data_IF_515301567606
#
_entry.id   IF_515301567606
#
_cell.length_a   1.000
_cell.length_b   1.000
_cell.length_c   1.000
_cell.angle_alpha   90.00
_cell.angle_beta   90.00
_cell.angle_gamma   90.00
#
_symmetry.space_group_name_H-M   'P 1'
#
loop_
_entity.id
_entity.type
_entity.pdbx_description
1 polymer ?
#
# COMPACT_ATOMS: atom_id res chain seq x y z
N UNK A 1 -22.16 51.54 37.01
CA UNK A 1 -22.98 50.51 36.54
C UNK A 1 -22.03 49.90 36.04
N UNK A 2 -22.06 48.43 36.47
CA UNK A 2 -21.49 47.05 35.26
C UNK A 2 -22.62 46.52 34.88
N UNK A 3 -22.33 46.15 33.72
CA UNK A 3 -23.01 45.11 32.76
C UNK A 3 -22.78 45.19 31.13
N UNK A 4 -21.57 43.93 30.89
CA UNK A 4 -21.51 42.73 31.16
C UNK A 4 -20.73 42.17 30.25
N UNK A 5 -19.38 41.18 30.03
CA UNK A 5 -18.62 40.77 29.34
C UNK A 5 -18.98 39.60 28.77
N UNK A 6 -19.06 39.24 27.42
CA UNK A 6 -19.83 37.32 27.00
C UNK A 6 -18.66 37.43 26.19
N UNK A 7 -17.34 36.32 25.99
CA UNK A 7 -16.39 36.02 25.55
C UNK A 7 -16.67 34.56 25.29
N UNK A 8 -16.79 33.90 24.17
CA UNK A 8 -17.25 32.46 23.93
C UNK A 8 -15.87 31.78 24.22
N UNK A 9 -16.09 30.65 24.88
CA UNK A 9 -15.20 29.52 25.37
C UNK A 9 -15.17 28.64 24.47
N UNK A 10 -13.82 28.27 23.59
CA UNK A 10 -13.42 27.01 22.99
C UNK A 10 -13.60 25.82 23.53
N UNK A 11 -14.05 24.95 23.83
CA UNK A 11 -14.07 23.80 24.32
C UNK A 11 -13.38 22.62 23.62
N UNK A 12 -12.38 22.60 24.25
CA UNK A 12 -11.40 21.60 23.98
C UNK A 12 -11.95 19.69 23.88
N UNK A 13 -12.30 19.32 23.09
CA UNK A 13 -12.69 17.98 23.00
C UNK A 13 -11.16 17.11 22.49
N UNK A 14 -10.71 16.74 23.40
CA UNK A 14 -9.76 15.45 22.96
C UNK A 14 -10.58 14.35 22.52
N UNK A 15 -9.88 13.68 21.55
CA UNK A 15 -10.05 12.69 21.11
C UNK A 15 -8.94 12.23 21.77
N UNK A 16 -8.99 10.57 22.49
CA UNK A 16 -8.39 9.40 22.84
C UNK A 16 -7.90 8.68 21.40
N UNK A 17 -6.37 8.71 21.41
CA UNK A 17 -6.01 7.41 21.12
C UNK A 17 -6.68 6.00 21.02
N UNK A 18 -6.65 5.43 19.85
CA UNK A 18 -7.47 4.29 19.79
C UNK A 18 -7.00 3.45 18.85
N UNK A 19 -5.26 2.45 19.51
CA UNK A 19 -4.50 1.59 19.34
C UNK A 19 -5.24 0.67 18.54
N UNK A 20 -5.16 0.49 17.04
CA UNK A 20 -5.63 -0.95 16.29
C UNK A 20 -4.96 -1.95 16.23
N UNK A 21 -4.99 -3.01 16.66
CA UNK A 21 -4.15 -3.99 16.66
C UNK A 21 -5.08 -5.05 14.97
N UNK A 22 -4.43 -4.81 13.94
CA UNK A 22 -4.32 -5.31 12.13
C UNK A 22 -4.49 -6.91 12.74
N UNK A 23 -5.74 -7.51 12.77
CA UNK A 23 -5.81 -8.72 12.56
C UNK A 23 -5.23 -9.56 11.26
N UNK A 24 -3.93 -9.83 11.04
CA UNK A 24 -3.72 -11.19 10.20
C UNK A 24 -4.33 -12.06 9.95
N UNK A 25 -5.12 -12.38 9.12
CA UNK A 25 -5.64 -13.74 8.50
C UNK A 25 -4.79 -14.28 7.81
N UNK A 26 -3.82 -15.47 8.79
CA UNK A 26 -3.18 -16.47 8.76
C UNK A 26 -3.89 -17.52 7.56
N UNK A 27 -4.08 -17.66 6.04
CA UNK A 27 -4.30 -18.79 5.85
C UNK A 27 -3.68 -20.56 5.96
N UNK A 28 -3.78 -20.81 7.14
CA UNK A 28 -2.96 -22.40 7.05
C UNK A 28 -3.74 -23.49 5.88
N UNK A 29 -2.69 -24.22 4.70
CA UNK A 29 -2.75 -25.03 4.08
C UNK A 29 -2.14 -26.18 5.09
N UNK A 30 -3.54 -27.13 5.28
CA UNK A 30 -2.85 -28.44 5.68
C UNK A 30 -2.06 -29.43 4.61
N UNK A 31 -0.80 -29.87 5.20
CA UNK A 31 -0.41 -30.94 4.17
C UNK A 31 0.02 -32.10 4.46
N UNK A 32 -0.55 -32.83 4.86
CA UNK A 32 -0.47 -34.34 5.71
C UNK A 32 0.68 -35.07 4.88
N UNK A 33 1.66 -35.68 5.51
CA UNK A 33 2.80 -36.30 5.36
C UNK A 33 3.65 -37.44 6.59
N UNK A 34 3.45 -38.38 6.68
CA UNK A 34 3.97 -39.21 7.82
C UNK A 34 5.93 -39.42 7.47
N UNK A 35 6.44 -40.03 8.29
CA UNK A 35 7.13 -40.07 9.04
C UNK A 35 8.29 -41.07 8.28
N UNK A 36 9.14 -40.92 8.11
CA UNK A 36 10.44 -41.57 8.15
C UNK A 36 11.87 -41.13 8.13
N UNK A 37 12.30 -41.71 9.28
CA UNK A 37 13.99 -41.18 9.87
C UNK A 37 15.16 -42.28 8.92
N UNK A 38 16.37 -41.82 8.33
CA UNK A 38 17.00 -42.53 7.34
C UNK A 38 18.73 -41.54 6.98
N UNK A 39 19.66 -41.48 7.51
CA UNK A 39 20.68 -41.50 6.97
C UNK A 39 21.31 -42.16 5.98
N UNK A 40 21.95 -41.37 5.24
CA UNK A 40 23.46 -41.45 4.77
C UNK A 40 23.54 -40.88 3.44
N UNK A 41 25.14 -40.59 3.31
CA UNK A 41 25.43 -40.30 2.61
C UNK A 41 25.83 -40.30 0.81
N UNK A 42 26.25 -39.28 -0.47
CA UNK A 42 26.47 -39.84 -1.73
C UNK A 42 26.00 -38.95 -2.75
N UNK A 43 27.35 -38.35 -2.72
CA UNK A 43 27.71 -37.54 -3.61
C UNK A 43 26.82 -37.14 -5.16
N UNK A 44 27.31 -36.40 -5.66
CA UNK A 44 26.96 -36.29 -7.33
C UNK A 44 25.42 -35.54 -7.92
N UNK A 45 25.63 -34.12 -7.95
CA UNK A 45 25.16 -33.72 -9.53
C UNK A 45 25.92 -32.45 -9.56
N UNK A 46 26.47 -32.47 -10.49
CA UNK A 46 27.15 -30.78 -10.80
C UNK A 46 26.19 -29.91 -11.94
N UNK A 47 26.28 -28.98 -12.03
CA UNK A 47 25.60 -28.18 -12.78
C UNK A 47 24.78 -26.93 -13.14
N UNK A 48 24.18 -26.36 -12.49
CA UNK A 48 23.64 -25.02 -12.77
C UNK A 48 24.39 -23.83 -12.96
N UNK A 49 24.76 -23.58 -13.95
CA UNK A 49 25.58 -21.88 -13.89
C UNK A 49 24.19 -21.43 -13.99
N UNK A 50 23.85 -20.47 -12.87
CA UNK A 50 23.70 -19.42 -12.72
C UNK A 50 24.60 -17.86 -11.83
N UNK A 51 25.10 -17.37 -13.24
CA UNK A 51 26.13 -16.13 -13.08
C UNK A 51 25.60 -15.45 -12.12
N UNK A 52 26.66 -15.70 -10.45
CA UNK A 52 26.47 -14.77 -9.70
C UNK A 52 27.48 -13.46 -9.92
N UNK A 53 27.33 -12.59 -10.94
CA UNK A 53 27.35 -11.40 -11.34
C UNK A 53 27.47 -10.38 -10.25
N UNK A 54 29.07 -10.73 -9.64
CA UNK A 54 29.34 -9.42 -8.45
C UNK A 54 28.45 -8.41 -8.65
N UNK A 55 27.74 -7.73 -7.47
CA UNK A 55 26.97 -6.39 -7.19
C UNK A 55 28.17 -5.33 -7.94
N UNK A 56 29.41 -5.34 -8.08
CA UNK A 56 30.45 -4.43 -8.10
C UNK A 56 30.56 -4.19 -9.47
N UNK A 57 30.41 -5.10 -10.42
CA UNK A 57 30.43 -5.28 -11.75
C UNK A 57 29.08 -4.94 -12.29
N UNK A 58 27.82 -5.12 -12.10
CA UNK A 58 26.48 -4.40 -12.48
C UNK A 58 26.60 -3.25 -12.36
N UNK A 59 27.53 -2.64 -11.00
CA UNK A 59 27.18 -1.16 -11.20
C UNK A 59 28.35 -0.33 -11.67
N UNK A 60 29.24 -1.13 -12.48
CA UNK A 60 30.17 -0.53 -13.33
C UNK A 60 29.64 -0.58 -14.44
N UNK A 61 28.71 -1.81 -14.83
CA UNK A 61 27.91 -1.67 -16.35
C UNK A 61 27.29 -1.01 -16.79
N UNK A 62 26.17 -0.56 -15.56
CA UNK A 62 25.14 0.87 -15.27
C UNK A 62 26.45 1.71 -15.59
N UNK A 63 27.10 2.35 -14.98
CA UNK A 63 28.21 3.37 -15.00
C UNK A 63 28.95 3.69 -16.43
N UNK A 64 29.02 2.42 -17.27
CA UNK A 64 29.70 2.44 -18.78
C UNK A 64 28.82 2.86 -19.43
N UNK A 65 27.24 2.47 -19.45
CA UNK A 65 26.49 2.13 -20.49
C UNK A 65 25.77 3.97 -20.63
N UNK A 66 25.47 4.57 -21.87
CA UNK A 66 25.22 5.60 -22.33
C UNK A 66 23.89 5.96 -21.43
N UNK A 67 23.91 7.88 -21.26
CA UNK A 67 23.09 8.24 -20.71
C UNK A 67 21.82 8.77 -21.51
N UNK A 68 20.54 8.22 -20.97
CA UNK A 68 19.19 8.64 -21.61
C UNK A 68 18.98 9.89 -20.92
N UNK A 69 18.52 10.97 -21.73
CA UNK A 69 17.40 12.50 -21.38
C UNK A 69 16.08 11.66 -21.21
N UNK A 70 15.81 12.24 -19.54
CA UNK A 70 14.11 12.15 -19.51
C UNK A 70 13.45 13.20 -19.18
N UNK A 71 12.56 13.84 -20.51
CA UNK A 71 11.70 14.95 -19.99
C UNK A 71 10.36 14.72 -19.32
N UNK A 72 10.47 15.37 -18.63
CA UNK A 72 9.70 14.74 -17.48
C UNK A 72 8.65 15.86 -16.91
N UNK A 73 7.24 16.16 -17.44
CA UNK A 73 6.02 17.15 -17.19
C UNK A 73 5.77 17.13 -18.47
N UNK A 74 5.12 18.64 -18.18
CA UNK A 74 4.68 19.42 -18.91
C UNK A 74 4.27 21.27 -18.98
N UNK A 75 5.13 21.72 -20.02
CA UNK A 75 5.06 23.07 -19.66
C UNK A 75 6.79 23.75 -18.61
N UNK A 76 5.76 24.89 -17.92
CA UNK A 76 6.28 25.20 -16.82
C UNK A 76 6.96 24.02 -15.67
N UNK A 77 6.30 22.87 -15.46
CA UNK A 77 7.06 21.97 -14.50
C UNK A 77 7.52 20.68 -15.58
N UNK A 78 7.68 20.87 -16.72
CA UNK A 78 8.80 20.19 -17.73
C UNK A 78 10.58 19.83 -17.16
N UNK A 79 11.07 18.76 -16.76
CA UNK A 79 12.09 19.06 -16.09
C UNK A 79 12.97 18.13 -16.53
N UNK A 80 14.25 17.81 -17.28
CA UNK A 80 14.84 17.09 -17.62
C UNK A 80 15.86 16.59 -16.58
N UNK A 81 15.50 14.90 -16.33
CA UNK A 81 16.58 14.55 -15.74
C UNK A 81 17.32 13.33 -16.59
N UNK A 82 18.19 13.20 -16.00
CA UNK A 82 19.36 11.96 -16.57
C UNK A 82 19.59 10.37 -15.98
N UNK A 83 19.59 9.81 -16.75
CA UNK A 83 20.18 8.08 -15.85
C UNK A 83 20.63 7.37 -17.48
N UNK A 84 21.26 6.67 -16.50
CA UNK A 84 22.18 5.36 -17.10
C UNK A 84 20.92 4.35 -18.23
N UNK A 85 21.35 3.84 -19.56
CA UNK A 85 20.75 3.38 -20.08
C UNK A 85 20.21 2.01 -19.77
N UNK A 86 21.40 1.52 -18.87
CA UNK A 86 21.45 -0.23 -18.35
C UNK A 86 20.30 -0.62 -17.19
N UNK A 87 20.50 0.52 -16.64
CA UNK A 87 19.13 1.10 -15.21
C UNK A 87 18.04 1.13 -15.53
N UNK A 88 17.41 1.69 -16.96
CA UNK A 88 16.12 2.44 -17.36
C UNK A 88 16.09 0.75 -18.36
N UNK A 89 16.70 0.13 -18.91
CA UNK A 89 16.60 -1.33 -19.70
C UNK A 89 16.29 -2.51 -18.78
N UNK A 90 15.97 -2.49 -17.34
CA UNK A 90 15.56 -3.31 -16.42
C UNK A 90 13.64 -2.99 -16.04
N UNK A 91 13.06 -1.84 -16.89
CA UNK A 91 11.95 -2.03 -17.04
C UNK A 91 11.44 -2.34 -18.64
N UNK A 92 10.40 -3.35 -18.59
CA UNK A 92 10.07 -3.80 -19.99
C UNK A 92 9.72 -2.33 -20.48
N UNK A 93 9.01 -1.46 -20.42
CA UNK A 93 8.49 -0.42 -20.68
C UNK A 93 9.67 0.48 -21.63
N UNK A 94 11.01 0.73 -20.65
CA UNK A 94 11.67 1.56 -21.13
C UNK A 94 12.80 0.43 -22.32
N UNK A 95 12.56 -0.83 -21.78
CA UNK A 95 13.76 -1.43 -22.81
C UNK A 95 12.98 -1.46 -24.28
N UNK A 96 11.63 -1.13 -24.37
CA UNK A 96 11.41 -1.58 -25.41
C UNK A 96 11.46 -0.08 -26.36
N UNK A 97 11.53 0.62 -25.48
CA UNK A 97 11.75 2.35 -25.93
C UNK A 97 12.84 2.60 -26.44
N UNK A 98 13.67 1.92 -25.64
CA UNK A 98 15.47 2.47 -26.00
C UNK A 98 16.00 1.35 -27.13
N UNK A 99 14.99 0.40 -27.44
CA UNK A 99 15.70 -0.86 -28.65
C UNK A 99 15.15 0.28 -29.72
N UNK A 100 14.41 1.11 -30.11
CA UNK A 100 13.84 1.51 -30.95
C UNK A 100 15.07 3.29 -31.31
N UNK A 101 15.40 3.21 -30.41
CA UNK A 101 16.42 4.68 -30.13
C UNK A 101 17.64 4.64 -30.96
N UNK A 102 18.34 5.25 -31.38
CA UNK A 102 20.03 5.65 -31.92
C UNK A 102 20.58 5.64 -30.91
N UNK A 103 21.67 5.39 -30.28
CA UNK A 103 22.45 5.44 -29.47
C UNK A 103 23.24 6.80 -29.59
N UNK A 104 22.88 7.42 -30.59
CA UNK A 104 23.26 9.33 -30.57
C UNK A 104 21.76 10.33 -30.31
N UNK A 105 21.46 9.74 -29.97
CA UNK A 105 20.28 10.77 -29.47
C UNK A 105 18.82 9.70 -28.51
N UNK A 106 19.61 9.62 -27.36
CA UNK A 106 18.55 8.68 -26.13
C UNK A 106 17.78 9.89 -25.23
N UNK A 107 17.00 10.62 -25.88
CA UNK A 107 16.04 11.30 -25.29
C UNK A 107 14.41 10.67 -25.23
N UNK A 108 14.00 10.37 -24.11
CA UNK A 108 12.67 9.89 -23.63
C UNK A 108 11.54 10.64 -22.79
N UNK A 109 10.72 10.85 -23.93
CA UNK A 109 9.12 12.23 -23.27
C UNK A 109 8.29 11.41 -22.14
N UNK A 110 8.09 11.90 -21.08
CA UNK A 110 7.37 11.44 -19.97
C UNK A 110 6.32 12.62 -19.39
N UNK A 111 5.28 13.15 -20.52
CA UNK A 111 4.47 14.25 -20.09
C UNK A 111 3.75 14.21 -18.92
N UNK A 112 2.97 12.88 -19.00
CA UNK A 112 1.89 12.90 -18.02
C UNK A 112 2.32 11.90 -16.75
N UNK A 113 3.65 12.05 -16.34
CA UNK A 113 4.48 11.55 -15.26
C UNK A 113 5.00 12.74 -14.13
N UNK A 114 4.77 12.78 -13.27
CA UNK A 114 5.52 13.43 -11.82
C UNK A 114 6.85 13.27 -11.50
N UNK A 115 7.43 14.48 -11.52
CA UNK A 115 8.84 14.28 -11.16
C UNK A 115 9.34 13.70 -9.97
N UNK A 116 8.40 14.02 -8.82
CA UNK A 116 8.57 13.07 -7.50
C UNK A 116 8.12 11.52 -8.10
N UNK A 117 7.63 11.03 -8.69
CA UNK A 117 7.35 9.58 -8.90
C UNK A 117 8.55 9.00 -9.59
N UNK A 118 8.97 9.63 -10.92
CA UNK A 118 9.97 9.37 -11.78
C UNK A 118 11.21 9.50 -11.02
N UNK A 119 11.52 10.72 -9.68
CA UNK A 119 12.58 10.28 -8.94
C UNK A 119 12.72 9.04 -7.81
N UNK A 120 11.63 8.71 -7.39
CA UNK A 120 11.54 7.50 -7.09
C UNK A 120 12.21 6.63 -7.65
N UNK A 121 11.26 6.21 -8.68
CA UNK A 121 11.37 5.00 -9.78
C UNK A 121 12.95 5.05 -10.46
N UNK A 122 13.53 6.10 -10.31
CA UNK A 122 15.12 6.02 -10.45
C UNK A 122 15.93 5.80 -9.23
N UNK A 123 15.75 6.37 -7.91
CA UNK A 123 16.47 6.13 -6.75
C UNK A 123 15.87 4.53 -6.37
N UNK A 124 14.82 3.88 -6.41
CA UNK A 124 14.65 2.54 -6.82
C UNK A 124 15.48 1.95 -7.15
N UNK A 125 15.56 2.30 -8.77
CA UNK A 125 16.32 0.95 -9.69
C UNK A 125 18.04 1.34 -9.35
N UNK A 126 18.59 2.37 -9.29
CA UNK A 126 20.23 2.47 -8.79
C UNK A 126 20.22 1.46 -7.13
N UNK A 127 19.33 1.61 -6.13
CA UNK A 127 19.34 1.57 -4.41
C UNK A 127 18.76 0.26 -4.04
N UNK A 128 17.32 -0.39 -5.13
CA UNK A 128 16.48 -0.81 -4.78
C UNK A 128 15.33 -0.51 -3.58
N UNK A 129 15.69 0.41 -3.48
CA UNK A 129 14.43 0.98 -2.05
C UNK A 129 14.53 2.99 -2.80
N UNK A 130 13.65 3.44 -2.38
CA UNK A 130 13.67 4.59 -2.26
C UNK A 130 13.01 5.98 -0.80
N UNK A 131 13.18 7.24 -1.14
CA UNK A 131 12.53 7.44 0.13
C UNK A 131 11.25 7.87 0.30
N UNK A 132 10.65 7.49 1.38
CA UNK A 132 11.10 7.91 2.48
C UNK A 132 11.87 5.58 2.41
N UNK A 133 12.33 5.60 3.40
CA UNK A 133 12.64 3.98 3.58
C UNK A 133 11.88 3.19 4.20
N UNK A 134 11.70 2.09 3.81
CA UNK A 134 11.07 1.01 5.25
C UNK A 134 12.19 1.22 6.86
N UNK A 135 11.82 0.99 7.93
CA UNK A 135 12.25 0.69 8.71
C UNK A 135 12.80 -0.63 9.10
N UNK A 136 13.73 -1.14 9.46
CA UNK A 136 14.09 -2.44 10.28
C UNK A 136 13.41 -3.04 11.40
N UNK A 137 13.38 -1.93 12.24
CA UNK A 137 13.18 -2.36 13.60
C UNK A 137 11.56 -1.58 14.03
N UNK A 138 11.05 -1.13 13.07
CA UNK A 138 9.44 -0.66 13.42
C UNK A 138 8.52 -1.81 11.96
N UNK A 139 7.86 -2.63 12.16
CA UNK A 139 7.29 -3.09 10.84
C UNK A 139 6.27 -1.76 10.40
N UNK A 140 5.81 -1.14 10.49
CA UNK A 140 5.05 0.25 10.25
C UNK A 140 5.65 1.66 9.91
N UNK A 141 7.28 1.43 10.34
CA UNK A 141 8.22 2.60 10.34
C UNK A 141 8.37 3.29 9.04
N UNK A 142 8.14 4.24 8.81
CA UNK A 142 9.09 5.05 7.22
C UNK A 142 10.10 5.84 8.16
N UNK A 143 11.11 5.40 7.35
CA UNK A 143 12.27 6.72 7.61
C UNK A 143 11.63 8.49 8.11
N UNK A 144 12.07 8.87 8.90
CA UNK A 144 11.42 10.36 8.78
C UNK A 144 11.66 11.74 8.07
N UNK A 145 10.75 12.06 7.86
CA UNK A 145 10.87 13.32 6.36
C UNK A 145 10.53 14.57 7.34
N UNK A 146 11.59 15.51 7.70
CA UNK A 146 11.29 16.77 8.16
C UNK A 146 10.55 17.80 7.53
N UNK A 147 10.54 17.45 6.53
CA UNK A 147 9.93 18.30 5.44
C UNK A 147 8.12 18.02 5.81
N UNK A 148 7.99 16.72 6.06
CA UNK A 148 6.28 16.49 5.87
C UNK A 148 5.32 16.51 7.43
N UNK A 149 4.57 16.17 7.51
CA UNK A 149 4.06 16.53 9.02
C UNK A 149 3.95 14.89 9.34
N UNK A 150 3.59 14.49 10.68
CA UNK A 150 3.34 12.63 11.08
C UNK A 150 1.99 12.31 10.29
N UNK A 151 1.48 13.38 10.44
CA UNK A 151 -0.07 13.11 9.86
C UNK A 151 -0.48 13.42 8.31
N UNK A 152 -0.58 12.89 7.93
CA UNK A 152 -0.55 13.35 6.35
C UNK A 152 -2.49 13.80 6.36
N UNK A 153 -2.20 15.18 6.27
CA UNK A 153 -3.70 15.91 6.31
C UNK A 153 -3.71 16.43 4.93
N UNK A 154 -3.07 16.63 4.25
CA UNK A 154 -3.44 16.92 2.63
C UNK A 154 -3.88 15.84 1.81
N UNK A 155 -3.10 14.26 2.13
CA UNK A 155 -2.90 13.30 1.02
C UNK A 155 -1.94 13.16 0.26
N UNK A 156 -0.65 14.37 0.23
CA UNK A 156 0.35 14.38 -0.21
C UNK A 156 1.66 13.16 -0.30
N UNK A 157 1.35 12.60 1.23
CA UNK A 157 2.71 11.36 1.35
C UNK A 157 1.72 10.10 0.78
N UNK A 158 0.59 10.17 0.83
CA UNK A 158 -0.35 8.92 0.30
C UNK A 158 0.01 9.22 -1.24
N UNK A 159 -0.43 10.08 -2.13
CA UNK A 159 -0.17 10.47 -3.12
C UNK A 159 0.95 10.35 -3.72
N UNK A 160 1.97 10.38 -3.03
CA UNK A 160 3.59 10.39 -3.36
C UNK A 160 3.77 9.00 -3.40
N UNK A 161 3.83 7.77 -3.24
CA UNK A 161 3.33 6.48 -2.93
C UNK A 161 2.09 5.78 -3.80
N UNK A 162 1.01 6.53 -4.44
CA UNK A 162 0.32 5.99 -5.35
C UNK A 162 1.01 6.63 -6.21
N UNK A 163 1.27 7.71 -7.05
CA UNK A 163 1.68 8.25 -8.44
C UNK A 163 3.13 7.13 -9.01
N UNK A 164 4.14 6.48 -7.28
CA UNK A 164 4.92 5.75 -7.84
C UNK A 164 4.28 3.98 -8.10
N UNK A 165 3.49 4.05 -7.38
CA UNK A 165 2.56 2.43 -7.73
C UNK A 165 1.87 2.58 -9.12
N UNK A 166 1.42 3.53 -9.46
CA UNK A 166 0.56 3.69 -10.85
C UNK A 166 1.53 3.55 -12.28
N UNK A 167 2.97 4.32 -11.58
CA UNK A 167 3.88 4.67 -12.70
C UNK A 167 4.85 3.26 -12.89
N UNK A 168 4.64 2.69 -11.71
CA UNK A 168 5.85 0.97 -11.51
C UNK A 168 4.77 0.01 -12.14
N UNK A 169 3.55 0.17 -12.44
CA UNK A 169 2.28 -0.58 -12.88
C UNK A 169 2.76 -0.42 -14.62
N UNK A 170 2.82 1.02 -15.46
CA UNK A 170 3.37 1.29 -15.98
C UNK A 170 4.15 0.48 -16.66
N UNK A 171 5.49 0.94 -15.55
CA UNK A 171 7.05 0.55 -15.86
C UNK A 171 7.38 -0.90 -16.58
N UNK A 172 6.54 -1.67 -15.91
CA UNK A 172 6.13 -3.25 -15.29
C UNK A 172 7.38 -3.74 -14.25
N UNK A 173 7.23 -2.67 -13.58
CA UNK A 173 8.01 -3.09 -12.52
C UNK A 173 7.57 -3.97 -10.97
N UNK A 174 6.97 -5.12 -10.84
CA UNK A 174 5.98 -5.82 -9.65
C UNK A 174 6.66 -5.23 -8.52
N UNK A 175 7.67 -5.67 -8.39
CA UNK A 175 8.59 -5.50 -7.11
C UNK A 175 8.56 -3.73 -6.49
N UNK A 176 8.59 -3.21 -7.41
CA UNK A 176 8.38 -0.99 -7.29
C UNK A 176 6.97 -1.24 -6.87
N UNK A 177 6.30 -1.66 -7.58
CA UNK A 177 4.35 -1.70 -7.20
C UNK A 177 4.47 -2.22 -5.94
N UNK A 178 4.95 -3.44 -5.90
CA UNK A 178 4.82 -4.09 -4.42
C UNK A 178 5.25 -3.34 -2.91
N UNK A 179 6.91 -2.59 -3.34
CA UNK A 179 6.94 -1.86 -2.43
C UNK A 179 6.21 -0.63 -2.09
N UNK A 180 6.09 -0.20 -2.86
CA UNK A 180 4.93 1.85 -3.34
C UNK A 180 3.23 1.27 -2.59
N UNK A 181 2.94 -0.17 -2.92
CA UNK A 181 1.94 -0.44 -2.11
C UNK A 181 2.32 -0.75 -0.16
N UNK A 182 2.95 -1.53 -0.57
CA UNK A 182 3.61 -1.57 1.22
C UNK A 182 3.86 -0.02 1.62
N UNK A 183 4.27 0.44 1.04
CA UNK A 183 4.57 2.26 1.82
C UNK A 183 3.44 2.70 2.04
N UNK A 184 2.30 3.17 1.49
CA UNK A 184 0.91 3.76 1.35
C UNK A 184 0.11 3.00 2.58
N UNK A 185 0.47 1.62 3.43
CA UNK A 185 -0.38 1.03 4.50
C UNK A 185 0.87 1.87 5.86
N UNK A 186 1.77 2.40 5.78
CA UNK A 186 2.52 2.85 6.99
C UNK A 186 2.34 4.38 6.95
N UNK A 187 0.99 4.91 6.20
CA UNK A 187 1.32 6.28 6.32
C UNK A 187 -0.30 6.86 6.87
N UNK A 188 -0.01 7.35 8.28
CA UNK A 188 -1.07 7.96 8.75
C UNK A 188 -1.77 9.40 8.27
N UNK A 189 -3.04 9.02 8.57
CA UNK A 189 -3.75 10.02 6.98
C UNK A 189 -5.27 10.42 8.01
N UNK A 190 -5.64 11.61 7.62
CA UNK A 190 -6.96 12.45 7.82
C UNK A 190 -7.54 11.73 6.89
N UNK A 191 -9.04 12.09 7.44
CA UNK A 191 -10.32 11.52 6.36
C UNK A 191 -10.12 12.53 5.06
N UNK A 192 -9.53 13.70 4.88
CA UNK A 192 -9.29 14.91 3.75
C UNK A 192 -8.03 13.64 3.19
N UNK A 193 -7.04 13.38 3.82
CA UNK A 193 -5.95 13.07 2.19
C UNK A 193 -6.36 11.90 1.95
N UNK A 194 -7.56 11.13 3.11
CA UNK A 194 -7.75 9.67 2.34
C UNK A 194 -9.48 9.84 0.95
N UNK A 195 -9.78 10.81 0.84
CA UNK A 195 -10.65 10.93 -0.20
C UNK A 195 -9.94 11.71 -1.27
N UNK A 196 -8.75 12.45 -1.00
CA UNK A 196 -7.53 13.05 -1.94
C UNK A 196 -7.02 11.31 -2.50
N UNK A 197 -6.95 10.62 -2.04
CA UNK A 197 -6.02 9.40 -2.44
C UNK A 197 -6.87 8.08 -2.84
N UNK A 198 -8.43 8.65 -2.60
CA UNK A 198 -9.29 7.48 -3.01
C UNK A 198 -9.74 7.93 -4.19
N UNK A 199 -9.90 9.71 -4.37
CA UNK A 199 -9.95 9.97 -5.86
C UNK A 199 -9.08 9.46 -6.71
N UNK A 200 -7.64 9.65 -6.49
CA UNK A 200 -6.22 9.78 -6.99
C UNK A 200 -6.32 8.31 -7.86
N UNK A 201 -7.01 6.97 -6.68
CA UNK A 201 -7.12 5.92 -6.97
C UNK A 201 -7.70 5.26 -8.27
N UNK A 202 -9.55 5.70 -7.64
CA UNK A 202 -9.91 5.45 -8.80
C UNK A 202 -10.02 6.14 -10.15
N UNK A 203 -9.21 7.23 -10.27
CA UNK A 203 -9.05 7.98 -11.28
C UNK A 203 -7.65 7.01 -12.37
N UNK A 204 -6.72 6.67 -11.78
CA UNK A 204 -5.70 5.82 -12.29
C UNK A 204 -5.49 4.62 -12.52
N UNK A 205 -6.45 3.94 -11.83
CA UNK A 205 -6.08 2.46 -12.02
C UNK A 205 -7.24 1.98 -12.22
N UNK A 206 -7.07 0.88 -13.10
CA UNK A 206 -8.26 -0.21 -13.65
C UNK A 206 -8.88 -0.71 -12.54
N UNK A 207 -10.59 -1.04 -12.69
CA UNK A 207 -11.59 -1.76 -11.85
C UNK A 207 -11.23 -3.08 -11.38
N UNK A 208 -9.94 -3.44 -12.04
CA UNK A 208 -9.85 -4.58 -11.59
C UNK A 208 -8.32 -5.00 -10.53
N UNK A 209 -8.05 -3.69 -10.19
CA UNK A 209 -7.10 -3.67 -9.28
C UNK A 209 -7.36 -3.73 -8.15
N UNK A 210 -7.68 -4.52 -7.79
CA UNK A 210 -8.40 -4.57 -5.99
C UNK A 210 -7.43 -4.69 -4.99
N UNK A 211 -6.09 -4.91 -5.01
CA UNK A 211 -5.23 -4.65 -4.48
C UNK A 211 -5.00 -3.44 -3.66
N UNK A 212 -5.36 -2.35 -4.37
CA UNK A 212 -4.88 -0.46 -4.15
C UNK A 212 -6.36 -0.11 -4.00
N UNK A 213 -7.03 -0.71 -4.49
CA UNK A 213 -8.95 -0.34 -4.45
C UNK A 213 -9.54 -1.08 -3.11
N UNK A 214 -9.29 -1.90 -2.78
CA UNK A 214 -10.00 -2.88 -1.43
C UNK A 214 -9.71 -1.91 -0.45
N UNK A 215 -8.53 -1.70 -0.36
CA UNK A 215 -8.28 -1.42 1.60
C UNK A 215 -8.39 -0.05 1.33
N UNK A 216 -8.58 0.96 0.52
CA UNK A 216 -8.99 2.20 -0.02
C UNK A 216 -10.63 2.41 0.36
N UNK A 217 -11.34 1.51 -0.10
CA UNK A 217 -12.76 1.16 0.18
C UNK A 217 -12.94 0.13 1.63
N UNK A 218 -12.36 -0.44 2.22
CA UNK A 218 -12.38 -0.93 4.05
C UNK A 218 -12.17 0.31 4.67
N UNK A 219 -11.02 1.13 4.53
CA UNK A 219 -10.82 2.43 5.12
C UNK A 219 -12.66 3.47 5.19
N UNK A 220 -13.16 3.37 4.45
CA UNK A 220 -14.49 3.95 4.32
C UNK A 220 -15.18 2.68 4.89
N UNK A 221 -15.86 2.04 4.66
CA UNK A 221 -16.63 0.76 5.35
C UNK A 221 -16.51 0.86 6.80
N UNK A 222 -15.36 0.85 7.35
CA UNK A 222 -14.74 1.04 8.96
C UNK A 222 -14.88 1.95 9.53
N UNK A 223 -15.16 3.39 8.66
CA UNK A 223 -15.09 4.61 9.76
C UNK A 223 -16.25 5.10 9.06
N UNK A 224 -17.66 4.31 8.70
CA UNK A 224 -18.83 5.26 8.17
C UNK A 224 -19.34 5.90 9.12
N UNK A 225 -19.31 6.18 10.39
CA UNK A 225 -19.16 7.05 11.24
C UNK A 225 -18.95 8.54 10.68
N UNK A 226 -17.62 8.93 10.48
CA UNK A 226 -16.69 10.11 9.84
C UNK A 226 -17.38 10.47 8.71
N UNK A 227 -18.19 9.83 8.05
CA UNK A 227 -18.98 9.84 6.62
C UNK A 227 -19.96 10.78 6.96
N UNK A 228 -20.46 10.45 8.14
CA UNK A 228 -21.78 11.47 8.35
C UNK A 228 -21.24 12.63 8.35
N UNK A 229 -20.07 12.95 9.04
CA UNK A 229 -20.12 14.04 9.60
C UNK A 229 -18.98 14.89 9.73
N UNK A 230 -18.15 14.59 8.67
CA UNK A 230 -16.88 14.99 8.68
C UNK A 230 -16.59 15.24 7.36
N UNK A 231 -16.92 14.40 5.73
CA UNK A 231 -16.80 14.32 4.92
C UNK A 231 -17.83 13.74 4.04
N UNK A 232 -18.62 14.55 4.82
CA UNK A 232 -20.19 13.86 3.54
C UNK A 232 -20.24 14.72 2.07
N UNK A 233 -20.07 15.75 1.75
CA UNK A 233 -19.89 16.51 0.98
C UNK A 233 -19.04 15.51 -0.15
N UNK A 234 -17.72 15.84 0.46
CA UNK A 234 -16.82 14.94 -0.18
C UNK A 234 -16.77 13.45 -1.11
N UNK A 235 -17.00 12.72 0.37
CA UNK A 235 -18.23 11.69 -0.04
C UNK A 235 -19.06 11.66 -1.04
N UNK A 236 -19.86 12.45 -0.90
CA UNK A 236 -20.98 12.26 -2.11
C UNK A 236 -20.50 12.74 -3.90
N UNK A 237 -19.74 13.44 -3.56
CA UNK A 237 -19.16 14.47 -4.52
C UNK A 237 -18.17 12.95 -5.55
N UNK A 238 -17.38 12.11 -4.60
CA UNK A 238 -16.73 10.85 -5.08
C UNK A 238 -17.54 9.98 -5.78
N UNK A 239 -18.53 9.61 -4.50
CA UNK A 239 -19.34 8.46 -5.30
C UNK A 239 -20.25 9.14 -6.33
N UNK A 240 -20.65 10.20 -6.61
CA UNK A 240 -20.94 10.91 -8.32
C UNK A 240 -20.14 10.87 -8.94
N UNK A 241 -18.60 10.91 -8.74
CA UNK A 241 -17.81 11.31 -10.08
C UNK A 241 -17.04 9.15 -10.16
N UNK A 242 -17.03 8.54 -9.11
CA UNK A 242 -16.72 7.32 -9.35
C UNK A 242 -17.45 6.19 -8.83
N UNK A 243 -18.73 5.99 -9.41
CA UNK A 243 -19.82 5.12 -8.90
C UNK A 243 -19.18 3.69 -8.27
N UNK A 244 -18.04 3.13 -9.05
CA UNK A 244 -17.30 1.93 -8.42
C UNK A 244 -16.79 2.38 -6.90
N UNK A 245 -16.42 3.30 -6.52
CA UNK A 245 -16.43 3.63 -5.59
C UNK A 245 -17.45 3.45 -4.48
N UNK A 246 -18.37 4.11 -4.56
CA UNK A 246 -19.28 3.83 -3.66
C UNK A 246 -20.12 2.12 -3.82
N UNK A 247 -19.96 1.69 -4.84
CA UNK A 247 -20.55 0.08 -5.20
C UNK A 247 -19.71 -0.73 -3.81
N UNK A 248 -18.27 -0.23 -4.25
CA UNK A 248 -17.28 -1.06 -3.28
C UNK A 248 -17.17 -0.55 -1.93
N UNK A 249 -17.40 0.47 -1.48
CA UNK A 249 -18.21 0.73 -0.25
C UNK A 249 -19.06 0.15 0.09
N UNK A 250 -20.22 -0.05 -0.43
CA UNK A 250 -21.02 -0.39 -0.02
C UNK A 250 -21.48 -2.09 -0.46
N UNK A 251 -20.63 -2.39 -0.94
CA UNK A 251 -20.13 -4.16 -0.99
C UNK A 251 -19.99 -4.61 0.35
N UNK A 252 -18.35 -3.83 0.74
CA UNK A 252 -17.95 -4.31 1.84
C UNK A 252 -18.94 -3.65 3.30
N UNK A 253 -19.70 -2.84 3.45
CA UNK A 253 -20.38 -2.73 4.35
C UNK A 253 -21.56 -3.64 4.53
N UNK A 254 -21.81 -4.42 3.45
CA UNK A 254 -23.35 -5.37 3.43
C UNK A 254 -22.37 -6.23 3.83
N UNK A 255 -21.11 -6.82 3.65
CA UNK A 255 -20.27 -7.95 3.40
C UNK A 255 -20.53 -7.95 5.70
N UNK A 256 -19.66 -7.09 6.24
CA UNK A 256 -19.29 -6.19 7.39
C UNK A 256 -20.50 -6.56 8.18
N UNK A 257 -21.94 -6.38 7.42
CA UNK A 257 -23.29 -6.62 7.96
C UNK A 257 -23.58 -7.99 8.25
N UNK A 258 -23.46 -8.92 7.33
CA UNK A 258 -24.09 -9.96 6.97
C UNK A 258 -23.28 -10.43 8.38
N UNK A 259 -21.92 -10.98 7.83
CA UNK A 259 -20.59 -11.28 9.27
C UNK A 259 -21.52 -11.59 10.04
N UNK A 260 -21.33 -9.48 10.87
CA UNK A 260 -22.01 -9.80 12.08
C UNK A 260 -23.52 -10.40 12.58
N UNK A 261 -23.88 -10.47 11.78
CA UNK A 261 -25.50 -11.17 11.96
C UNK A 261 -25.27 -12.64 12.60
N UNK A 262 -24.46 -13.35 11.45
CA UNK A 262 -23.79 -14.89 11.71
C UNK A 262 -23.54 -14.86 12.81
N UNK A 263 -22.42 -14.26 13.50
CA UNK A 263 -21.68 -14.28 14.54
C UNK A 263 -22.62 -14.38 15.61
N UNK A 264 -23.97 -13.01 15.45
CA UNK A 264 -24.61 -13.27 16.62
C UNK A 264 -25.82 -14.15 16.71
N UNK A 265 -26.41 -14.88 15.29
CA UNK A 265 -26.83 -16.21 15.54
C UNK A 265 -25.97 -17.63 16.34
N UNK A 266 -24.81 -17.36 15.65
CA UNK A 266 -23.82 -18.80 16.38
C UNK A 266 -24.10 -18.34 17.51
N UNK A 267 -23.97 -17.11 18.43
CA UNK A 267 -23.28 -16.76 19.71
C UNK A 267 -24.73 -17.10 20.48
N UNK A 268 -25.89 -16.48 19.89
CA UNK A 268 -27.38 -16.22 20.13
C UNK A 268 -27.70 -17.87 20.58
N UNK A 269 -27.40 -18.90 20.70
CA UNK A 269 -28.14 -20.27 20.28
C UNK A 269 -28.37 -20.57 22.23
N UNK A 270 -29.17 -20.11 23.01
CA UNK A 270 -29.12 -21.00 24.20
C UNK A 270 -29.63 -22.30 24.34
N UNK A 271 -28.40 -22.88 24.33
CA UNK A 271 -28.48 -24.84 24.19
C UNK A 271 -27.29 -25.45 24.23
N UNK A 272 -26.17 -24.89 24.59
CA UNK A 272 -24.95 -25.77 24.77
C UNK A 272 -25.00 -26.52 26.23
N UNK A 273 -25.45 -27.68 26.33
CA UNK A 273 -25.28 -28.22 27.78
C UNK A 273 -24.25 -28.84 28.26
N UNK A 274 -23.62 -27.59 29.02
CA UNK A 274 -22.54 -28.02 30.13
C UNK A 274 -22.78 -28.03 31.29
N UNK A 275 -23.76 -28.64 31.55
CA UNK A 275 -24.11 -29.61 33.03
C UNK A 275 -23.08 -30.86 33.55
N UNK A 276 -22.06 -29.86 33.91
CA UNK A 276 -21.21 -30.16 34.87
C UNK A 276 -22.24 -31.55 35.53
N UNK A 277 -22.37 -33.06 35.62
CA UNK A 277 -23.39 -33.78 35.94
C UNK A 277 -22.32 -33.84 37.71
N UNK A 278 -22.75 -33.33 38.59
CA UNK A 278 -22.03 -33.63 40.24
C UNK A 278 -22.62 -35.20 40.38
N UNK A 279 -21.58 -36.14 40.64
CA UNK A 279 -21.69 -37.42 40.84
C UNK A 279 -21.75 -37.47 42.54
N UNK A 280 -23.04 -37.88 42.56
CA UNK A 280 -23.78 -38.24 43.87
C UNK A 280 -23.52 -39.25 44.35
N UNK A 281 -22.33 -39.65 45.35
CA UNK A 281 -21.93 -40.85 45.56
C UNK A 281 -23.28 -42.00 46.57
N UNK A 282 -23.47 -43.28 45.84
CA UNK A 282 -24.43 -43.77 46.57
C UNK A 282 -23.46 -44.90 47.60
N UNK A 283 -24.90 -43.77 48.76
CA UNK A 283 -24.35 -45.08 49.76
C UNK A 283 -25.06 -46.58 49.75
N UNK A 284 -24.11 -47.65 49.67
CA UNK A 284 -24.74 -49.03 50.39
C UNK A 284 -24.08 -49.79 51.74
N UNK A 285 -25.07 -49.77 52.38
CA UNK A 285 -25.52 -50.76 53.76
C UNK A 285 -24.03 -51.17 54.18
#
# INVERSE_FOLDING_TARGET
>A
MADGEENPQIGESGAADVDMEIMEETQEVEDDKAAARGEDAGNDTQIANGNTTNPQTMFLEYLKSPIVQLNVGTGDEETTLTAHKAILQKSPYFSEILSSLDDDSLVVELPDESLDAVGCFLQYQYTGEYFPRRLADSPDGLEPDPSVPAIDNTGAQLLKHARVYTLAQKLGLPDLKTLAHSKIHRINSTAVGEIAYARFVYSNTPSDDVTIRRPVAAFWATRSHVLRHEAENEFKTMCLEYPQFGFDVLSLVLDQREKRAREREEEGTPGGTKGRKRMRPSVNI
#
